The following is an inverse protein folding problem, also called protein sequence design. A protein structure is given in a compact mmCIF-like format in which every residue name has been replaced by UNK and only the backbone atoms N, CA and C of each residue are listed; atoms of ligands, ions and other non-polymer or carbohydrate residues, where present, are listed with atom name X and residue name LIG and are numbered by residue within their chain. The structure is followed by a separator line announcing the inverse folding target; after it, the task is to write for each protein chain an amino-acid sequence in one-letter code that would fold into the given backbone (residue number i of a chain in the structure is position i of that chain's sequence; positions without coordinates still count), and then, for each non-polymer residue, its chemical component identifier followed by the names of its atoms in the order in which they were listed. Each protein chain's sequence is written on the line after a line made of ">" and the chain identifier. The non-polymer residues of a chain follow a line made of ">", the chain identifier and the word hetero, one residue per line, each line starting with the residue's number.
data_IF_509515608517
#
_entry.id   IF_509515608517
#
_cell.length_a   1.000
_cell.length_b   1.000
_cell.length_c   1.000
_cell.angle_alpha   90.00
_cell.angle_beta   90.00
_cell.angle_gamma   90.00
#
_symmetry.space_group_name_H-M   'P 1'
#
loop_
_entity.id
_entity.type
_entity.pdbx_description
1 polymer ?
#
# COMPACT_ATOMS: atom_id res chain seq x y z
N UNK A 1 2.23 -4.47 -0.82
CA UNK A 1 1.19 -4.13 0.50
C UNK A 1 1.06 -2.88 0.16
N UNK A 2 -0.30 -2.37 0.72
CA UNK A 2 -0.52 -0.59 1.13
C UNK A 2 -0.16 0.02 2.92
N UNK A 3 0.29 0.74 3.07
CA UNK A 3 0.68 1.59 3.89
C UNK A 3 -0.08 2.96 3.41
N UNK A 4 -1.10 3.38 4.90
CA UNK A 4 -2.21 4.83 4.58
C UNK A 4 -1.57 5.67 5.93
N UNK A 5 -1.48 7.03 6.01
CA UNK A 5 -1.59 7.79 7.16
C UNK A 5 -2.36 9.09 6.43
N UNK A 6 -2.40 9.79 7.67
CA UNK A 6 -3.06 11.11 7.88
C UNK A 6 -1.98 12.24 6.81
N UNK A 7 -2.50 12.82 5.87
CA UNK A 7 -2.18 13.94 5.59
C UNK A 7 -3.13 15.42 5.65
N UNK A 8 -2.61 16.92 5.66
CA UNK A 8 -3.38 17.90 5.38
C UNK A 8 -4.63 18.37 4.59
N UNK A 9 -4.04 17.54 3.41
CA UNK A 9 -4.80 17.94 2.28
C UNK A 9 -5.27 16.72 1.82
N UNK A 10 -5.20 15.72 2.56
CA UNK A 10 -5.98 14.27 1.86
C UNK A 10 -5.53 13.09 3.15
N UNK A 11 -4.80 12.26 2.51
CA UNK A 11 -3.52 11.23 2.97
C UNK A 11 -2.74 10.65 2.01
N UNK A 12 -2.19 9.75 2.78
CA UNK A 12 -0.81 9.37 2.06
C UNK A 12 -0.91 7.76 1.93
N UNK A 13 -0.36 7.59 0.86
CA UNK A 13 -0.76 5.92 0.54
C UNK A 13 0.92 5.52 -0.02
N UNK A 14 1.54 4.53 0.80
CA UNK A 14 3.12 4.53 0.31
C UNK A 14 3.12 2.86 -0.27
N UNK A 15 3.95 2.32 -1.15
CA UNK A 15 4.03 0.78 -0.62
C UNK A 15 4.76 0.15 0.20
N UNK A 16 4.40 -1.06 1.21
CA UNK A 16 5.11 -1.58 2.13
C UNK A 16 5.12 -3.08 2.08
N UNK A 17 6.18 -3.59 2.48
CA UNK A 17 6.29 -5.15 2.69
C UNK A 17 4.93 -5.88 2.72
N UNK A 18 4.94 -6.74 1.58
CA UNK A 18 3.85 -7.76 1.95
C UNK A 18 3.20 -7.89 3.76
N UNK A 19 2.27 -7.85 3.46
CA UNK A 19 1.45 -7.89 5.16
C UNK A 19 1.90 -7.14 6.35
N UNK A 20 2.59 -6.10 5.67
CA UNK A 20 2.62 -4.74 6.76
C UNK A 20 1.87 -4.14 6.62
N UNK A 21 1.13 -4.01 5.50
CA UNK A 21 -0.31 -2.73 5.18
C UNK A 21 -1.73 -3.63 5.67
N UNK A 22 -2.60 -2.55 4.80
CA UNK A 22 -4.19 -2.51 5.56
C UNK A 22 -4.71 -3.61 4.30
N UNK A 23 -3.62 -4.32 3.38
CA UNK A 23 -5.00 -5.48 2.49
C UNK A 23 -4.85 -6.55 3.49
N UNK A 24 -6.16 -7.48 3.66
CA UNK A 24 -6.29 -8.69 4.04
C UNK A 24 -5.74 -9.36 2.17
N UNK A 25 -4.84 -9.28 2.76
CA UNK A 25 -3.95 -10.47 1.22
C UNK A 25 -4.36 -11.76 1.42
N UNK A 26 -3.89 -12.66 2.14
CA UNK A 26 -4.67 -13.94 2.62
C UNK A 26 -6.23 -14.32 1.87
N UNK A 27 -7.12 -13.16 2.10
CA UNK A 27 -8.61 -13.10 1.27
C UNK A 27 -8.65 -13.44 -0.24
N UNK A 28 -7.33 -12.04 -0.35
CA UNK A 28 -7.48 -11.89 -1.93
C UNK A 28 -7.13 -12.97 -2.85
N UNK A 29 -5.89 -13.53 -1.92
CA UNK A 29 -4.76 -14.86 -2.73
C UNK A 29 -5.95 -16.35 -2.66
N UNK A 30 -7.10 -16.16 -1.82
CA UNK A 30 -8.09 -16.98 -1.67
C UNK A 30 -9.09 -17.13 -2.36
N UNK A 31 -9.64 -15.95 -2.90
CA UNK A 31 -10.45 -15.77 -4.00
C UNK A 31 -10.15 -15.92 -5.19
N UNK A 32 -8.71 -15.51 -5.73
CA UNK A 32 -8.04 -15.21 -6.91
C UNK A 32 -7.80 -17.06 -7.25
N UNK A 33 -7.40 -18.00 -6.18
CA UNK A 33 -7.00 -19.47 -6.48
C UNK A 33 -8.07 -19.94 -6.87
N UNK A 34 -9.68 -19.62 -5.94
CA UNK A 34 -10.83 -20.39 -6.02
C UNK A 34 -11.30 -20.27 -7.76
N UNK A 35 -11.27 -19.27 -7.99
CA UNK A 35 -11.74 -18.78 -9.74
C UNK A 35 -10.74 -19.36 -10.32
N UNK A 36 -9.68 -19.19 -10.18
CA UNK A 36 -8.58 -19.53 -11.73
C UNK A 36 -7.12 -19.75 -10.31
N UNK A 37 -7.14 -21.74 -10.09
CA UNK A 37 -6.27 -22.17 -9.19
C UNK A 37 -4.86 -22.08 -9.89
N UNK A 38 -4.51 -21.78 -11.36
CA UNK A 38 -3.37 -21.55 -12.31
C UNK A 38 -2.69 -20.25 -12.07
N UNK A 39 -3.99 -19.51 -11.05
CA UNK A 39 -3.23 -17.96 -11.56
C UNK A 39 -1.81 -17.53 -10.65
N UNK A 40 -1.22 -16.92 -11.67
CA UNK A 40 0.42 -16.31 -11.46
C UNK A 40 0.56 -15.25 -10.60
N UNK A 41 1.26 -14.67 -8.88
CA UNK A 41 1.09 -13.97 -8.23
C UNK A 41 2.74 -13.25 -8.98
N UNK A 42 2.72 -12.33 -9.22
CA UNK A 42 4.34 -11.18 -9.31
C UNK A 42 3.83 -10.36 -8.04
N UNK A 43 5.50 -10.49 -7.67
CA UNK A 43 5.61 -9.47 -6.70
C UNK A 43 6.03 -8.52 -7.60
N UNK A 44 5.70 -6.97 -7.30
CA UNK A 44 5.82 -5.60 -7.87
C UNK A 44 5.95 -4.92 -6.53
N UNK A 45 7.40 -4.17 -6.44
CA UNK A 45 7.62 -3.06 -5.14
C UNK A 45 8.48 -2.29 -5.26
N UNK A 46 7.79 -0.92 -5.46
CA UNK A 46 8.11 0.28 -5.35
C UNK A 46 8.66 0.80 -4.42
N UNK A 47 10.42 0.99 -3.60
CA UNK A 47 11.01 1.85 -2.77
C UNK A 47 10.87 3.01 -2.89
N UNK A 48 9.85 4.23 -2.37
CA UNK A 48 9.48 5.23 -2.79
C UNK A 48 9.00 5.93 -1.25
N UNK A 49 9.07 7.52 -1.42
CA UNK A 49 8.16 8.20 -0.45
C UNK A 49 6.75 7.99 -0.96
N UNK A 50 6.37 8.74 0.14
CA UNK A 50 4.70 8.18 0.21
C UNK A 50 3.96 9.18 -0.94
N UNK A 51 2.96 8.89 -1.69
CA UNK A 51 2.43 9.37 -2.47
C UNK A 51 1.28 10.44 -1.49
N UNK A 52 1.37 11.44 -2.16
CA UNK A 52 0.00 12.44 -1.43
C UNK A 52 -0.97 12.32 -2.17
N UNK A 53 -1.81 11.94 -1.50
CA UNK A 53 -3.70 12.09 -2.41
C UNK A 53 -4.09 13.39 -1.58
N UNK A 54 -4.12 14.34 -2.39
CA UNK A 54 -4.82 15.29 -1.72
C UNK A 54 -6.28 15.58 -2.16
N UNK A 55 -7.15 14.24 -1.56
CA UNK A 55 -8.41 14.64 -1.76
C UNK A 55 -9.43 15.54 -1.16
N UNK A 56 -8.79 16.98 -0.36
CA UNK A 56 -9.74 17.80 0.50
C UNK A 56 -8.92 18.50 -0.62
N UNK A 57 -8.59 18.72 -2.01
CA UNK A 57 -8.18 20.04 -2.69
C UNK A 57 -9.46 19.57 -4.28
N UNK A 58 -9.90 20.49 -4.37
CA UNK A 58 -10.96 21.03 -5.12
C UNK A 58 -10.64 20.39 -6.24
N UNK A 59 -9.43 21.09 -6.74
CA UNK A 59 -8.67 20.54 -8.05
C UNK A 59 -8.54 18.91 -8.30
N UNK A 60 -8.24 18.14 -7.15
CA UNK A 60 -7.94 16.41 -7.23
C UNK A 60 -9.25 16.03 -7.78
N UNK A 61 -10.84 16.68 -7.79
CA UNK A 61 -12.09 16.17 -8.06
C UNK A 61 -12.64 16.38 -9.66
N UNK A 62 -11.34 17.34 -10.29
CA UNK A 62 -11.51 17.90 -11.59
C UNK A 62 -12.09 17.04 -12.54
N UNK A 63 -11.30 15.63 -12.20
CA UNK A 63 -11.83 14.63 -13.31
C UNK A 63 -12.82 13.57 -12.66
N UNK A 64 -13.60 13.62 -11.75
CA UNK A 64 -14.03 12.66 -11.22
C UNK A 64 -15.68 12.95 -11.02
N UNK A 65 -16.56 12.28 -11.74
CA UNK A 65 -17.86 12.91 -11.90
C UNK A 65 -18.77 11.94 -10.88
N UNK A 66 -19.59 12.87 -9.99
CA UNK A 66 -20.75 11.70 -9.31
C UNK A 66 -20.26 10.87 -8.40
N UNK A 67 -18.91 11.06 -7.98
CA UNK A 67 -18.24 10.53 -6.84
C UNK A 67 -19.00 10.98 -4.85
N UNK A 68 -19.86 10.47 -4.84
CA UNK A 68 -20.56 10.74 -3.79
C UNK A 68 -19.37 10.95 -2.64
N UNK A 69 -19.93 12.20 -1.72
CA UNK A 69 -19.34 12.43 -0.28
C UNK A 69 -19.29 11.14 0.67
N UNK A 70 -19.85 10.62 0.55
CA UNK A 70 -19.94 9.21 1.35
C UNK A 70 -18.31 8.60 0.94
N UNK A 71 -18.32 8.03 0.17
CA UNK A 71 -17.20 7.85 -0.12
C UNK A 71 -15.81 8.33 0.45
N UNK A 72 -15.66 9.40 0.14
CA UNK A 72 -14.57 10.13 0.70
C UNK A 72 -14.41 10.00 1.97
N UNK A 73 -15.45 9.85 3.12
CA UNK A 73 -15.69 10.15 4.21
C UNK A 73 -15.28 8.99 4.70
N UNK A 74 -16.37 7.65 4.10
CA UNK A 74 -15.52 6.39 4.26
C UNK A 74 -14.20 6.46 4.24
N UNK A 75 -13.61 6.55 3.04
CA UNK A 75 -11.90 6.38 2.72
C UNK A 75 -10.79 7.17 3.60
N UNK A 76 -10.77 8.24 4.29
CA UNK A 76 -10.78 8.99 4.91
C UNK A 76 -10.62 8.14 6.76
N UNK A 77 -11.64 7.80 6.45
CA UNK A 77 -12.22 7.10 8.15
C UNK A 77 -11.39 5.73 7.94
N UNK A 78 -11.54 4.98 6.69
CA UNK A 78 -10.43 3.96 6.62
C UNK A 78 -8.83 4.62 6.54
N UNK A 79 -8.32 5.48 6.15
CA UNK A 79 -6.97 5.96 6.59
C UNK A 79 -6.80 6.19 8.35
N UNK A 80 -7.66 6.92 8.69
CA UNK A 80 -7.41 7.03 10.33
C UNK A 80 -7.43 6.30 10.74
N UNK A 81 -8.32 4.99 10.50
CA UNK A 81 -8.52 3.62 11.70
C UNK A 81 -7.16 2.78 11.51
N UNK A 82 -6.47 2.97 10.07
CA UNK A 82 -5.05 1.97 9.45
C UNK A 82 -4.46 3.15 9.57
N UNK A 83 -3.37 3.98 10.27
CA UNK A 83 -2.66 4.63 10.08
C UNK A 83 -1.07 3.73 10.39
N UNK A 84 -0.15 3.77 9.77
CA UNK A 84 0.89 3.39 9.80
C UNK A 84 1.92 3.55 11.19
N UNK A 85 2.00 2.64 12.08
CA UNK A 85 2.49 2.86 13.48
C UNK A 85 3.63 3.57 13.16
N UNK A 86 4.57 2.73 12.32
CA UNK A 86 6.37 3.10 12.78
C UNK A 86 6.46 4.16 11.95
N UNK A 87 5.15 5.39 11.35
CA UNK A 87 5.15 6.26 10.20
C UNK A 87 5.82 5.23 9.01
N UNK A 88 5.20 6.05 8.09
CA UNK A 88 5.62 5.69 6.87
C UNK A 88 7.08 5.53 5.31
N UNK A 89 7.67 4.94 4.75
CA UNK A 89 9.11 5.15 5.12
C UNK A 89 9.32 6.06 4.04
N UNK A 90 10.37 7.22 4.45
CA UNK A 90 10.87 8.22 3.42
C UNK A 90 12.52 7.74 3.03
N UNK A 91 12.25 7.44 1.76
CA UNK A 91 13.79 6.95 1.11
C UNK A 91 14.31 8.42 0.37
N UNK A 92 13.77 9.31 0.16
CA UNK A 92 14.59 10.19 -0.43
C UNK A 92 15.49 10.85 0.48
N UNK A 93 15.45 10.99 1.43
CA UNK A 93 16.10 11.49 2.37
C UNK A 93 17.46 10.39 2.94
N UNK A 94 17.66 9.28 2.33
CA UNK A 94 18.68 8.38 2.54
C UNK A 94 19.62 8.16 1.65
N UNK A 95 21.02 7.80 2.08
CA UNK A 95 21.98 7.76 0.70
C UNK A 95 21.40 6.92 0.06
N UNK A 96 22.07 6.72 -1.56
CA UNK A 96 21.96 5.65 -2.56
C UNK A 96 22.13 3.99 -2.34
N UNK A 97 23.69 4.13 -1.20
CA UNK A 97 23.29 2.58 -0.86
C UNK A 97 22.42 2.23 0.19
N UNK A 98 21.59 3.30 1.17
CA UNK A 98 20.66 3.00 1.96
C UNK A 98 19.52 2.53 1.19
N UNK A 99 19.09 3.50 0.25
CA UNK A 99 18.06 2.97 -0.59
C UNK A 99 18.08 1.22 -1.10
N UNK A 100 19.23 1.24 -1.68
CA UNK A 100 18.99 -0.19 -2.38
C UNK A 100 18.96 -1.16 -1.15
N UNK A 101 19.88 -0.88 -0.04
CA UNK A 101 19.79 -1.50 0.93
C UNK A 101 18.09 -2.28 1.64
N UNK A 102 17.28 -0.84 1.46
CA UNK A 102 16.01 -0.36 2.21
C UNK A 102 14.94 -1.58 0.77
N UNK A 103 15.70 -1.43 -0.46
CA UNK A 103 15.02 -1.60 -1.44
C UNK A 103 14.82 -3.65 -1.62
N UNK A 104 16.15 -3.36 -1.08
CA UNK A 104 16.36 -5.46 -1.00
C UNK A 104 15.88 -5.59 0.60
N UNK A 105 15.73 -5.21 1.55
CA UNK A 105 15.03 -5.59 2.70
C UNK A 105 13.63 -5.56 2.63
N UNK A 106 12.97 -4.77 1.60
CA UNK A 106 11.16 -5.13 1.70
C UNK A 106 11.24 -6.23 0.50
N UNK A 107 11.94 -6.23 -0.37
CA UNK A 107 11.95 -7.72 -1.00
C UNK A 107 11.68 -8.93 -0.54
N UNK A 108 13.07 -9.05 0.03
CA UNK A 108 13.10 -10.04 1.64
C UNK A 108 11.99 -10.18 2.10
N UNK A 109 11.61 -9.55 2.97
CA UNK A 109 10.60 -9.52 3.50
C UNK A 109 9.32 -9.54 2.99
N UNK A 110 8.73 -9.51 1.68
CA UNK A 110 7.71 -9.42 0.94
C UNK A 110 7.66 -11.01 0.77
N UNK A 111 9.02 -11.70 0.08
CA UNK A 111 9.14 -13.12 -0.26
C UNK A 111 8.87 -13.86 1.32
N UNK A 112 9.43 -13.58 2.13
CA UNK A 112 9.56 -14.35 3.10
C UNK A 112 8.02 -14.80 3.67
N UNK A 113 7.02 -12.93 4.00
CA UNK A 113 5.97 -13.33 3.99
C UNK A 113 4.89 -14.36 3.38
N UNK A 114 5.08 -14.41 1.60
CA UNK A 114 4.81 -14.86 0.34
C UNK A 114 4.79 -16.57 1.23
N UNK A 115 6.12 -16.97 1.15
CA UNK A 115 6.11 -18.44 1.66
C UNK A 115 5.47 -18.84 2.64
N UNK A 116 5.80 -17.43 3.77
CA UNK A 116 5.14 -18.29 5.24
C UNK A 116 3.79 -18.05 5.32
N UNK A 117 2.94 -17.48 4.56
CA UNK A 117 1.39 -16.42 4.68
C UNK A 117 0.66 -17.25 3.50
N UNK A 118 1.29 -17.20 2.35
CA UNK A 118 0.18 -17.53 1.11
C UNK A 118 0.43 -18.55 0.63
N UNK A 119 1.84 -19.58 1.06
CA UNK A 119 1.77 -21.04 0.46
C UNK A 119 2.97 -20.67 -0.77
N UNK A 120 3.41 -19.40 -1.30
CA UNK A 120 3.90 -19.28 -2.36
C UNK A 120 5.24 -19.45 -2.64
N UNK A 121 5.75 -20.12 -3.67
CA UNK A 121 7.42 -20.97 -4.07
C UNK A 121 7.90 -20.20 -4.77
#
# INVERSE_FOLDING_TARGET
>A
DMGVDEYADGFLLSEVPLGEGILDLSRIFAICKQYNPDTTFNLEMITRDPLEIPCLKENYWATFQGVPGSELAQTLRMVKQNKFKAGLPRVSQLTPEARLAAEEQNILTSFAYSRAKLGLH
#
